data_IF_582550929313
#
_entry.id   IF_582550929313
#
_cell.length_a   1.000
_cell.length_b   1.000
_cell.length_c   1.000
_cell.angle_alpha   90.00
_cell.angle_beta   90.00
_cell.angle_gamma   90.00
#
_symmetry.space_group_name_H-M   'P 1'
#
loop_
_entity.id
_entity.type
_entity.pdbx_description
1 polymer ?
#
# COMPACT_ATOMS: atom_id res chain seq x y z
N UNK A 1 19.31 3.33 1.69
CA UNK A 1 17.75 3.50 2.23
C UNK A 1 16.77 2.35 2.32
N UNK A 2 16.29 2.21 3.07
CA UNK A 2 14.92 1.49 3.50
C UNK A 2 13.80 0.90 2.70
N UNK A 3 13.70 -0.20 2.34
CA UNK A 3 13.25 -1.00 1.10
C UNK A 3 11.35 -0.73 1.32
N UNK A 4 10.93 -0.04 0.50
CA UNK A 4 9.70 0.35 0.74
C UNK A 4 8.87 -0.37 -0.19
N UNK A 5 7.84 -1.15 0.34
CA UNK A 5 6.34 -1.77 -0.58
C UNK A 5 5.64 -0.65 -0.34
N UNK A 6 4.86 -0.26 -1.72
CA UNK A 6 3.87 0.32 -1.75
C UNK A 6 2.72 -0.01 -2.49
N UNK A 7 1.16 -0.12 -1.84
CA UNK A 7 0.70 -1.41 -2.49
C UNK A 7 -0.79 -0.09 -2.02
N UNK A 8 -2.11 -0.71 -3.20
CA UNK A 8 -3.26 0.00 -2.32
C UNK A 8 -4.40 -1.30 -2.60
N UNK A 9 -5.31 -1.75 -2.03
CA UNK A 9 -6.78 -1.97 -2.37
C UNK A 9 -7.67 -1.09 -2.76
N UNK A 10 -7.46 -0.03 -2.70
CA UNK A 10 -8.48 0.95 -3.47
C UNK A 10 -7.56 1.67 -5.01
N UNK A 11 -7.31 0.95 -6.04
CA UNK A 11 -6.92 1.60 -6.99
C UNK A 11 -7.67 2.57 -7.77
N UNK A 12 -9.11 2.70 -7.66
CA UNK A 12 -9.76 3.80 -8.46
C UNK A 12 -9.59 5.37 -7.89
N UNK A 13 -9.16 5.12 -6.46
CA UNK A 13 -8.98 6.92 -6.03
C UNK A 13 -7.98 6.97 -5.29
N UNK A 14 -6.68 5.75 -4.99
CA UNK A 14 -5.97 5.96 -4.16
C UNK A 14 -3.90 5.84 -5.08
N UNK A 15 -4.90 4.96 -6.05
CA UNK A 15 -3.57 4.59 -6.85
C UNK A 15 -2.58 5.93 -7.16
N UNK A 16 -3.16 7.01 -7.87
CA UNK A 16 -2.88 8.49 -8.18
C UNK A 16 -1.36 8.97 -7.29
N UNK A 17 -2.26 9.14 -6.11
CA UNK A 17 -1.45 9.79 -4.74
C UNK A 17 -0.42 8.29 -4.24
N UNK A 18 -0.69 7.01 -4.34
CA UNK A 18 0.54 6.14 -3.96
C UNK A 18 1.56 6.50 -4.77
N UNK A 19 1.21 6.30 -6.03
CA UNK A 19 2.19 6.75 -7.75
C UNK A 19 3.05 8.31 -7.00
N UNK A 20 2.77 9.49 -6.55
CA UNK A 20 3.30 10.62 -6.13
C UNK A 20 3.94 10.25 -5.11
N UNK A 21 3.61 9.48 -3.81
CA UNK A 21 4.51 9.07 -2.97
C UNK A 21 5.85 8.38 -3.70
N UNK A 22 5.55 7.11 -4.17
CA UNK A 22 6.70 6.19 -4.65
C UNK A 22 8.10 7.30 -5.83
N UNK A 23 7.28 7.72 -6.27
CA UNK A 23 8.34 9.07 -7.25
C UNK A 23 9.41 9.46 -6.35
N UNK A 24 8.32 10.44 -5.22
CA UNK A 24 9.07 10.96 -4.02
C UNK A 24 9.69 10.42 -3.52
N UNK A 25 9.78 9.66 -2.64
CA UNK A 25 10.38 8.30 -2.37
C UNK A 25 12.16 8.07 -2.57
N UNK A 26 11.19 7.85 -4.27
CA UNK A 26 12.74 7.08 -5.46
C UNK A 26 13.60 8.20 -5.00
N UNK A 27 13.14 9.83 -6.09
CA UNK A 27 13.90 10.79 -6.06
C UNK A 27 14.65 11.39 -4.66
N UNK A 28 14.06 10.80 -3.52
CA UNK A 28 14.91 10.93 -2.41
C UNK A 28 16.23 10.31 -1.58
N UNK A 29 16.16 9.09 -3.00
CA UNK A 29 17.34 8.57 -3.15
C UNK A 29 16.68 7.19 -1.97
N UNK A 30 15.48 6.56 -2.25
CA UNK A 30 14.43 5.54 -1.47
C UNK A 30 14.53 4.33 -2.46
N UNK A 31 14.32 3.12 -1.78
CA UNK A 31 14.24 1.72 -2.29
C UNK A 31 12.43 1.75 -2.78
N UNK A 32 11.99 1.61 -3.50
CA UNK A 32 10.96 1.43 -4.00
C UNK A 32 10.84 -0.59 -4.47
N UNK A 33 10.05 -1.21 -3.86
CA UNK A 33 10.26 -3.03 -4.24
C UNK A 33 8.88 -3.03 -4.21
N UNK A 34 9.32 -4.08 -5.43
CA UNK A 34 7.74 -4.87 -6.12
C UNK A 34 7.64 -6.24 -5.85
N UNK A 35 7.24 -6.67 -4.45
CA UNK A 35 7.15 -7.98 -3.85
C UNK A 35 6.30 -8.68 -4.67
N UNK A 36 6.66 -10.13 -4.92
CA UNK A 36 5.99 -10.90 -5.91
C UNK A 36 5.62 -10.55 -6.94
N UNK A 37 6.40 -9.80 -8.19
CA UNK A 37 6.07 -9.58 -9.20
C UNK A 37 6.31 -10.58 -10.22
N UNK A 38 5.13 -10.94 -11.12
CA UNK A 38 5.08 -11.82 -11.74
C UNK A 38 4.60 -13.48 -10.98
N UNK A 39 4.13 -13.08 -10.06
CA UNK A 39 3.72 -14.15 -9.46
C UNK A 39 1.98 -14.30 -9.70
N UNK A 40 2.28 -15.61 -9.37
CA UNK A 40 0.22 -15.67 -9.79
C UNK A 40 -0.04 -16.61 -8.38
N UNK A 41 -1.39 -16.39 -7.53
CA UNK A 41 -1.62 -17.07 -6.51
C UNK A 41 -3.18 -17.55 -6.81
N UNK A 42 -3.68 -18.50 -5.89
CA UNK A 42 -4.86 -19.10 -6.00
C UNK A 42 -5.46 -18.59 -4.67
N UNK A 43 -6.24 -17.45 -4.85
CA UNK A 43 -7.25 -17.32 -4.23
C UNK A 43 -8.33 -16.18 -4.69
N UNK A 44 -9.52 -16.28 -4.19
CA UNK A 44 -10.54 -15.36 -4.90
C UNK A 44 -11.28 -16.03 -6.02
N UNK A 45 -11.62 -15.25 -7.05
CA UNK A 45 -12.33 -16.20 -8.04
C UNK A 45 -11.09 -16.92 -9.05
N UNK A 46 -10.02 -17.26 -8.33
CA UNK A 46 -9.13 -18.18 -9.55
C UNK A 46 -8.02 -18.06 -10.40
N UNK A 47 -7.63 -16.40 -10.10
CA UNK A 47 -6.40 -15.95 -10.75
C UNK A 47 -6.30 -14.71 -10.06
N UNK A 48 -5.39 -14.78 -9.01
CA UNK A 48 -5.02 -13.41 -8.71
C UNK A 48 -3.63 -12.87 -8.77
N UNK A 49 -2.98 -11.95 -8.76
CA UNK A 49 -1.98 -11.23 -9.11
C UNK A 49 -1.97 -10.05 -8.51
N UNK A 50 -0.60 -9.61 -8.38
CA UNK A 50 -0.37 -8.44 -7.80
C UNK A 50 0.07 -7.57 -9.36
N UNK A 51 -0.32 -6.23 -9.73
CA UNK A 51 -0.08 -5.91 -11.19
C UNK A 51 0.46 -4.04 -10.33
N UNK A 52 1.65 -3.97 -10.83
CA UNK A 52 2.73 -2.84 -10.79
C UNK A 52 2.42 -1.50 -11.69
N UNK A 53 1.62 -0.46 -11.04
CA UNK A 53 1.60 0.05 -11.66
C UNK A 53 2.26 1.35 -11.13
N UNK A 54 3.26 2.37 -12.06
CA UNK A 54 4.50 3.18 -11.36
C UNK A 54 4.82 2.96 -9.76
N UNK A 55 5.24 1.74 -9.47
CA UNK A 55 6.15 1.66 -8.02
C UNK A 55 4.99 1.13 -7.08
N UNK A 56 3.43 0.81 -7.85
CA UNK A 56 2.19 0.67 -6.68
C UNK A 56 1.80 -0.54 -6.85
N UNK A 57 1.91 -1.35 -5.96
CA UNK A 57 0.97 -2.91 -6.39
C UNK A 57 -0.57 -2.75 -6.01
N UNK A 58 -0.93 -3.54 -6.54
CA UNK A 58 -2.51 -3.60 -7.05
C UNK A 58 -3.17 -4.93 -7.16
N UNK A 59 -3.87 -5.53 -5.80
CA UNK A 59 -4.24 -6.89 -6.64
C UNK A 59 -5.21 -6.59 -8.11
N UNK A 60 -5.08 -7.64 -9.04
CA UNK A 60 -5.23 -7.69 -10.10
C UNK A 60 -6.38 -8.99 -10.33
N UNK A 61 -7.10 -9.00 -11.30
CA UNK A 61 -8.08 -10.23 -11.73
C UNK A 61 -7.73 -10.71 -13.09
N UNK A 62 -6.52 -10.65 -13.60
CA UNK A 62 -5.75 -10.91 -14.84
C UNK A 62 -6.06 -9.63 -15.46
N UNK A 63 -7.47 -8.99 -16.10
CA UNK A 63 -7.24 -7.56 -16.92
C UNK A 63 -7.99 -6.45 -16.34
N UNK A 64 -7.97 -6.53 -14.74
CA UNK A 64 -8.95 -5.11 -14.08
C UNK A 64 -7.76 -5.09 -12.75
N UNK A 65 -7.62 -4.23 -12.56
CA UNK A 65 -7.35 -3.63 -11.03
C UNK A 65 -8.76 -3.68 -10.08
N UNK A 66 -8.62 -4.46 -8.91
CA UNK A 66 -9.85 -4.97 -8.45
C UNK A 66 -9.88 -4.40 -6.88
N UNK A 67 -10.83 -3.45 -6.81
CA UNK A 67 -11.27 -2.99 -5.31
C UNK A 67 -11.16 -4.32 -4.13
N UNK A 68 -10.55 -4.23 -2.64
CA UNK A 68 -10.48 -5.14 -1.85
C UNK A 68 -10.09 -4.74 -0.29
N UNK A 69 -10.87 -4.48 0.03
CA UNK A 69 -10.31 -4.97 1.94
C UNK A 69 -9.54 -6.32 2.56
N UNK A 70 -9.82 -7.22 1.18
CA UNK A 70 -9.16 -9.06 1.98
C UNK A 70 -7.86 -8.75 2.02
N UNK A 71 -6.90 -9.38 2.96
CA UNK A 71 -5.35 -9.15 3.51
C UNK A 71 -4.87 -10.54 2.49
N UNK A 72 -5.95 -11.34 1.87
CA UNK A 72 -5.00 -12.62 0.80
C UNK A 72 -3.78 -12.08 -0.31
N UNK A 73 -3.88 -11.25 -1.02
CA UNK A 73 -3.25 -10.66 -1.89
C UNK A 73 -1.59 -10.10 -0.76
N UNK A 74 -1.78 -9.23 -0.03
CA UNK A 74 -0.45 -9.72 0.81
C UNK A 74 0.15 -10.13 1.94
N UNK A 75 -1.02 -11.57 2.01
CA UNK A 75 -0.14 -12.51 2.75
C UNK A 75 0.43 -13.54 1.90
N UNK A 76 -0.06 -13.70 0.89
CA UNK A 76 0.94 -14.10 -0.45
C UNK A 76 1.83 -13.22 -0.54
N UNK A 77 1.76 -12.28 -1.16
CA UNK A 77 3.10 -11.43 -0.99
C UNK A 77 4.54 -11.33 -0.58
N UNK A 78 3.72 -11.49 0.97
CA UNK A 78 4.95 -12.00 2.14
C UNK A 78 5.81 -13.31 2.33
N UNK A 79 4.66 -14.50 1.80
CA UNK A 79 5.08 -15.77 2.07
C UNK A 79 6.11 -16.05 0.88
N UNK A 80 6.23 -15.34 -0.36
CA UNK A 80 7.38 -15.23 -1.29
C UNK A 80 8.97 -14.34 -0.79
N UNK A 81 8.48 -13.46 -0.53
CA UNK A 81 9.64 -12.48 -0.13
C UNK A 81 9.79 -11.76 -1.33
N UNK A 82 11.33 -11.08 -1.22
CA UNK A 82 11.61 -10.70 0.38
C UNK A 82 11.11 -9.66 1.02
N UNK A 83 10.98 -9.89 2.34
CA UNK A 83 10.51 -8.55 2.82
C UNK A 83 11.04 -7.37 2.74
N UNK A 84 9.90 -6.18 2.42
CA UNK A 84 10.42 -4.88 3.17
C UNK A 84 10.74 -4.57 4.55
N UNK A 85 11.35 -3.70 4.71
CA UNK A 85 11.28 -2.50 5.97
C UNK A 85 10.55 -2.36 6.54
N UNK A 86 9.57 -1.67 5.04
CA UNK A 86 8.14 -0.33 5.49
C UNK A 86 7.28 -1.03 4.62
N UNK A 87 6.25 -1.10 4.95
CA UNK A 87 5.04 -0.71 4.17
C UNK A 87 4.24 0.37 3.95
N UNK A 88 3.55 1.03 2.71
CA UNK A 88 3.14 2.47 2.36
C UNK A 88 1.54 1.75 2.27
N UNK A 89 0.36 1.74 2.61
CA UNK A 89 -0.82 0.98 1.98
C UNK A 89 -1.87 1.35 2.58
N UNK A 90 -3.05 0.69 2.32
CA UNK A 90 -4.53 0.56 2.31
C UNK A 90 -5.14 -0.49 2.93
N UNK A 91 -6.07 -0.70 3.44
CA UNK A 91 -7.16 -2.32 3.58
C UNK A 91 -5.84 -3.23 4.27
N UNK A 92 -6.52 -4.24 3.88
CA UNK A 92 -6.04 -5.77 3.98
C UNK A 92 -4.75 -5.33 3.40
N UNK A 93 -3.66 -4.79 2.76
CA UNK A 93 -2.33 -4.99 2.65
C UNK A 93 -2.13 -4.00 3.61
N UNK A 94 -2.30 -3.09 3.99
CA UNK A 94 -1.45 -2.25 5.31
C UNK A 94 -1.67 -3.32 6.38
N UNK A 95 -3.23 -4.19 6.73
CA UNK A 95 -3.40 -4.86 7.98
C UNK A 95 -2.40 -6.01 7.98
N UNK A 96 -2.46 -7.07 6.65
CA UNK A 96 -1.34 -8.18 6.81
C UNK A 96 -0.12 -7.93 7.17
N UNK A 97 0.37 -6.56 6.35
CA UNK A 97 1.99 -6.65 6.68
C UNK A 97 1.97 -6.09 8.49
N UNK A 98 0.87 -4.98 8.90
CA UNK A 98 1.14 -4.80 10.65
C UNK A 98 1.12 -6.17 11.14
N UNK A 99 0.11 -7.09 10.90
CA UNK A 99 -0.27 -8.37 11.15
C UNK A 99 1.16 -9.04 11.25
N UNK A 100 2.04 -9.07 10.23
CA UNK A 100 3.07 -9.41 10.17
C UNK A 100 4.39 -9.38 10.67
N UNK A 101 4.18 -8.11 11.71
CA UNK A 101 5.53 -6.78 12.90
C UNK A 101 6.13 -6.29 11.56
N UNK A 102 5.51 -6.02 10.12
CA UNK A 102 6.36 -5.05 9.33
C UNK A 102 5.72 -3.87 9.54
N UNK A 103 6.63 -3.01 9.71
CA UNK A 103 6.36 -1.39 10.00
C UNK A 103 5.24 -1.12 8.85
N UNK A 104 4.68 0.15 9.15
CA UNK A 104 3.79 0.29 7.98
C UNK A 104 2.90 2.01 8.21
N UNK A 105 3.03 2.89 7.28
CA UNK A 105 2.11 4.29 6.64
C UNK A 105 1.24 3.59 6.28
N UNK A 106 -0.06 3.84 6.79
CA UNK A 106 -1.37 3.28 6.65
C UNK A 106 -2.31 4.16 5.89
N UNK A 107 -3.13 4.41 5.21
CA UNK A 107 -4.00 5.10 4.79
C UNK A 107 -5.09 4.34 5.08
N UNK A 108 -6.41 5.14 6.30
CA UNK A 108 -7.20 4.49 6.71
C UNK A 108 -8.34 5.16 6.50
N UNK A 109 -9.39 4.92 5.60
CA UNK A 109 -10.71 5.52 6.00
C UNK A 109 -11.86 4.88 7.06
N UNK A 110 -12.74 5.91 7.39
CA UNK A 110 -13.64 5.48 8.55
C UNK A 110 -14.65 4.04 8.74
N UNK A 111 -14.58 3.21 7.65
CA UNK A 111 -15.17 1.94 7.18
C UNK A 111 -13.83 0.85 7.28
N UNK A 112 -12.62 1.39 7.37
CA UNK A 112 -11.86 0.50 8.21
C UNK A 112 -11.20 0.22 9.26
N UNK A 113 -11.93 0.60 10.27
CA UNK A 113 -11.57 0.64 11.57
C UNK A 113 -9.97 -0.34 12.09
N UNK A 114 -10.36 -1.45 11.47
CA UNK A 114 -8.96 -2.34 11.68
C UNK A 114 -7.75 -1.74 12.03
N UNK A 115 -7.27 -0.66 11.02
CA UNK A 115 -5.81 0.10 11.16
C UNK A 115 -5.89 0.68 12.68
N UNK A 116 -6.79 1.53 12.89
CA UNK A 116 -6.78 1.82 14.38
C UNK A 116 -6.90 1.31 15.44
N UNK A 117 -7.24 0.11 15.20
CA UNK A 117 -7.77 -0.79 16.29
C UNK A 117 -5.91 -1.53 16.36
N UNK A 118 -5.22 -1.34 15.08
CA UNK A 118 -3.96 -1.98 15.28
C UNK A 118 -2.60 -1.03 15.75
N UNK A 119 -2.92 0.29 15.89
CA UNK A 119 -2.76 1.82 16.40
C UNK A 119 -2.88 1.86 17.79
N UNK A 120 -4.16 1.58 18.32
CA UNK A 120 -4.10 1.43 19.68
C UNK A 120 -3.84 0.08 20.42
N UNK A 121 -3.27 -0.76 19.62
CA UNK A 121 -2.69 -2.19 20.09
C UNK A 121 -1.26 -1.52 20.47
N UNK A 122 -1.04 -0.62 19.87
CA UNK A 122 0.97 -0.55 20.21
C UNK A 122 1.25 -1.02 19.10
N UNK A 123 1.06 -1.67 17.53
CA UNK A 123 1.77 -2.04 16.63
C UNK A 123 2.81 -1.36 16.05
N UNK A 124 3.47 -0.91 14.93
CA UNK A 124 3.97 -0.33 14.39
C UNK A 124 3.88 0.39 13.60
N UNK A 125 2.63 1.23 13.66
CA UNK A 125 1.28 1.69 12.61
C UNK A 125 1.07 2.89 12.51
N UNK A 126 1.88 4.35 11.25
CA UNK A 126 1.35 5.69 10.96
C UNK A 126 -0.06 5.60 10.72
N UNK A 127 -0.99 5.81 11.01
CA UNK A 127 -2.57 6.29 10.67
C UNK A 127 -2.79 7.37 9.88
N UNK A 128 -2.72 7.31 8.38
CA UNK A 128 -3.03 8.54 7.59
C UNK A 128 -4.78 8.33 7.76
N UNK A 129 -5.56 9.55 7.75
CA UNK A 129 -6.89 9.30 8.66
C UNK A 129 -7.34 10.01 6.85
N UNK A 130 -7.82 9.56 5.86
CA UNK A 130 -8.70 9.89 4.91
C UNK A 130 -9.73 9.36 4.28
N UNK A 131 -10.48 9.98 3.95
CA UNK A 131 -11.64 9.45 2.72
C UNK A 131 -10.62 8.60 1.56
N UNK A 132 -10.97 7.79 1.03
CA UNK A 132 -10.53 6.77 0.08
C UNK A 132 -11.02 6.62 -1.11
N UNK A 133 -12.13 7.04 -1.23
CA UNK A 133 -13.05 7.15 -2.29
C UNK A 133 -13.46 8.46 -2.72
N UNK A 134 -12.82 9.64 -2.93
CA UNK A 134 -12.55 10.90 -3.96
C UNK A 134 -11.72 10.75 -5.22
N UNK A 135 -12.29 11.83 -6.14
CA UNK A 135 -11.78 12.01 -7.20
C UNK A 135 -10.00 11.90 -7.17
N UNK A 136 -9.15 11.16 -7.79
CA UNK A 136 -8.31 11.12 -7.24
C UNK A 136 -6.88 12.52 -7.37
N UNK A 137 -7.11 13.19 -8.46
CA UNK A 137 -6.94 14.91 -7.72
C UNK A 137 -7.33 15.12 -6.63
N UNK A 138 -8.01 14.97 -5.96
CA UNK A 138 -8.27 15.49 -4.62
C UNK A 138 -7.46 15.40 -3.65
N UNK A 139 -6.35 14.41 -3.78
CA UNK A 139 -5.34 13.82 -2.93
C UNK A 139 -4.11 14.70 -2.89
N UNK A 140 -4.05 15.43 -3.86
CA UNK A 140 -2.94 16.44 -4.28
C UNK A 140 -2.37 16.77 -2.63
N UNK A 141 -3.11 17.85 -1.85
CA UNK A 141 -2.29 18.29 -0.80
C UNK A 141 -2.06 17.61 0.02
N UNK A 142 -2.24 15.82 -0.02
CA UNK A 142 -1.73 14.80 0.97
C UNK A 142 -0.11 14.86 0.42
N UNK A 143 -0.61 13.79 -0.73
CA UNK A 143 0.86 13.65 -1.37
C UNK A 143 2.01 14.96 -1.61
N UNK A 144 1.91 15.96 -1.66
CA UNK A 144 2.58 17.32 -1.46
C UNK A 144 3.21 17.50 -0.17
N UNK A 145 2.90 17.38 0.80
CA UNK A 145 3.21 17.00 2.27
C UNK A 145 4.07 15.93 2.31
N UNK A 146 4.17 15.04 1.92
CA UNK A 146 5.18 13.70 1.29
C UNK A 146 6.50 14.09 1.11
N UNK A 147 6.16 14.62 -0.27
CA UNK A 147 7.45 15.03 -1.41
C UNK A 147 7.78 16.31 -0.58
N UNK A 148 7.36 17.11 -0.07
CA UNK A 148 8.21 17.93 1.12
C UNK A 148 8.93 17.55 2.10
N UNK A 149 8.31 16.93 3.28
CA UNK A 149 9.07 15.87 4.01
C UNK A 149 10.18 15.40 3.28
N UNK A 150 9.90 14.71 2.39
CA UNK A 150 11.02 13.41 1.83
C UNK A 150 12.19 14.85 1.04
N UNK A 151 12.14 15.83 0.83
CA UNK A 151 13.10 16.70 -0.12
C UNK A 151 13.91 17.94 1.00
N UNK A 152 13.22 17.64 2.60
CA UNK A 152 13.65 18.53 3.34
C UNK A 152 14.97 17.76 4.46
N UNK A 153 15.69 16.68 3.48
CA UNK A 153 16.70 15.93 4.39
C UNK A 153 17.57 15.46 3.30
#
# INVERSE_FOLDING_TARGET
GARLCIVTGHPTGLLEHHIHIAQAYEAAGGKVVRLAEDKRFSFGRGRAEVCYTAGVGCYADGASLVHTHAPDCMEAMLEVGPYPDLVFGDHGFAGAAISRGIPAIAVMDINDPALAVAHAENRDVTVVPMDDNRLPRLYKPSWELFVHALQSH
#
